data_IF_145844152921
#
_entry.id   IF_145844152921
#
_cell.length_a   1.000
_cell.length_b   1.000
_cell.length_c   1.000
_cell.angle_alpha   90.00
_cell.angle_beta   90.00
_cell.angle_gamma   90.00
#
_symmetry.space_group_name_H-M   'P 1'
#
loop_
_entity.id
_entity.type
_entity.pdbx_description
1 polymer ?
#
# COMPACT_ATOMS: atom_id res chain seq x y z
N UNK A 1 4.02 -6.79 -25.58
CA UNK A 1 5.07 -6.03 -24.97
C UNK A 1 3.78 -4.77 -23.95
N UNK A 2 4.52 -5.44 -22.67
CA UNK A 2 3.54 -4.79 -21.40
C UNK A 2 4.15 -3.71 -21.62
N UNK A 3 3.16 -2.53 -21.21
CA UNK A 3 3.09 -0.92 -21.04
C UNK A 3 3.04 -0.75 -19.63
N UNK A 4 4.28 -1.40 -18.86
CA UNK A 4 4.98 -1.01 -17.70
C UNK A 4 4.98 0.54 -17.44
N UNK A 5 3.43 0.59 -16.99
CA UNK A 5 3.13 2.54 -16.05
C UNK A 5 4.15 2.23 -14.77
N UNK A 6 5.05 3.29 -14.62
CA UNK A 6 6.06 3.60 -13.63
C UNK A 6 5.00 5.27 -12.87
N UNK A 7 4.55 4.52 -11.50
CA UNK A 7 4.18 5.62 -10.83
C UNK A 7 5.06 5.75 -9.44
N UNK A 8 4.94 6.97 -9.36
CA UNK A 8 5.29 7.54 -8.01
C UNK A 8 4.65 7.61 -6.19
N UNK A 9 5.32 6.97 -5.50
CA UNK A 9 4.19 6.61 -4.43
C UNK A 9 4.66 7.09 -3.25
N UNK A 10 4.71 7.91 -2.56
CA UNK A 10 4.73 8.36 -0.95
C UNK A 10 4.11 7.83 0.06
N UNK A 11 4.84 7.69 1.23
CA UNK A 11 4.36 7.65 2.72
C UNK A 11 3.97 8.05 3.05
N UNK A 12 3.58 9.28 3.80
CA UNK A 12 2.80 10.20 4.95
C UNK A 12 3.68 9.27 5.80
N UNK A 13 4.59 9.79 6.82
CA UNK A 13 5.24 8.90 7.83
C UNK A 13 4.43 9.03 9.06
N UNK A 14 3.12 10.57 9.14
CA UNK A 14 2.41 10.87 10.26
C UNK A 14 1.23 10.20 9.85
N UNK A 15 0.78 8.84 8.36
CA UNK A 15 -0.27 8.88 8.35
C UNK A 15 -0.43 7.23 7.45
N UNK A 16 -0.41 6.31 8.60
CA UNK A 16 -0.06 4.99 8.87
C UNK A 16 -0.81 4.23 8.00
N UNK A 17 -2.50 4.95 7.18
CA UNK A 17 -3.12 3.79 6.50
C UNK A 17 -3.50 5.21 5.30
N UNK A 18 -2.43 6.14 4.63
CA UNK A 18 -2.42 7.15 3.54
C UNK A 18 -1.48 6.57 2.62
N UNK A 19 -1.65 6.64 1.34
CA UNK A 19 -0.95 6.99 0.38
C UNK A 19 -1.38 8.17 -0.62
N UNK A 20 0.22 8.89 -0.56
CA UNK A 20 0.04 9.49 -1.85
C UNK A 20 0.81 9.43 -3.15
N UNK A 21 -0.12 9.57 -4.15
CA UNK A 21 0.39 9.26 -5.60
C UNK A 21 0.82 10.96 -6.21
N UNK A 22 2.09 10.87 -6.90
CA UNK A 22 2.69 12.02 -7.77
C UNK A 22 2.57 11.66 -8.76
N UNK A 23 1.18 12.28 -9.52
CA UNK A 23 1.42 12.51 -10.74
C UNK A 23 2.21 13.13 -11.86
N UNK A 24 2.02 12.38 -12.85
CA UNK A 24 3.28 12.88 -13.84
C UNK A 24 3.36 14.68 -14.00
N UNK A 25 2.12 15.10 -13.96
CA UNK A 25 1.82 16.48 -14.09
C UNK A 25 1.83 17.12 -12.76
N UNK A 26 2.69 16.68 -11.60
CA UNK A 26 2.88 17.03 -10.24
C UNK A 26 2.47 17.05 -9.07
N UNK A 27 0.99 16.69 -10.07
CA UNK A 27 -0.33 16.73 -8.81
C UNK A 27 -0.13 15.40 -7.81
N UNK A 28 -0.24 15.72 -6.32
CA UNK A 28 -0.25 15.02 -5.47
C UNK A 28 -1.40 14.31 -5.20
N UNK A 29 -2.04 13.48 -5.23
CA UNK A 29 -3.12 12.85 -5.18
C UNK A 29 -3.28 12.47 -3.52
N UNK A 30 -4.12 12.11 -2.31
CA UNK A 30 -3.88 11.95 -1.27
C UNK A 30 -5.00 10.60 -1.36
N UNK A 31 -4.71 9.64 -1.11
CA UNK A 31 -5.41 8.22 -0.66
C UNK A 31 -5.78 7.76 1.01
N UNK A 32 -6.82 7.61 0.80
CA UNK A 32 -7.39 7.21 2.39
C UNK A 32 -7.70 5.68 1.99
N UNK A 33 -6.91 4.49 2.74
CA UNK A 33 -7.11 3.47 2.93
C UNK A 33 -7.05 2.53 4.19
N UNK A 34 -8.20 2.03 4.30
CA UNK A 34 -8.48 1.70 5.62
C UNK A 34 -7.40 0.75 5.98
N UNK A 35 -6.52 0.31 5.26
CA UNK A 35 -5.24 -0.31 5.46
C UNK A 35 -4.04 -0.64 4.32
N UNK A 36 -2.62 0.19 4.60
CA UNK A 36 -1.82 0.13 3.72
C UNK A 36 -0.54 -0.61 3.75
N UNK A 37 0.02 -1.61 3.16
CA UNK A 37 0.97 -2.12 3.45
C UNK A 37 2.90 -1.67 2.62
N UNK A 38 3.45 -1.13 3.44
CA UNK A 38 4.24 -0.21 3.21
C UNK A 38 5.70 -1.23 2.83
N UNK A 39 6.49 -0.94 1.81
CA UNK A 39 7.56 -1.59 1.72
C UNK A 39 8.43 -1.56 2.49
N UNK A 40 8.29 -2.72 3.27
CA UNK A 40 9.75 -2.96 4.45
C UNK A 40 8.35 -3.32 5.83
N UNK A 41 7.02 -2.77 5.56
CA UNK A 41 6.60 -3.78 6.81
C UNK A 41 6.27 -5.10 6.38
N UNK A 42 6.16 -5.73 8.17
CA UNK A 42 6.35 -7.03 7.71
C UNK A 42 5.37 -7.71 7.22
N UNK A 43 6.03 -8.40 5.63
CA UNK A 43 5.16 -8.56 5.12
C UNK A 43 4.28 -10.28 5.72
N UNK A 44 4.83 -10.59 6.72
CA UNK A 44 4.42 -11.30 7.57
C UNK A 44 2.77 -11.05 8.02
N UNK A 45 2.76 -9.70 8.40
CA UNK A 45 1.06 -9.49 8.64
C UNK A 45 0.16 -9.77 7.32
N UNK A 46 0.52 -9.89 6.49
CA UNK A 46 -0.32 -9.57 5.22
C UNK A 46 -0.56 -11.43 4.91
N UNK A 47 0.81 -11.86 4.67
CA UNK A 47 0.46 -13.39 4.81
C UNK A 47 -0.32 -14.09 6.08
N UNK A 48 -0.08 -13.35 6.87
CA UNK A 48 -0.61 -14.42 8.44
C UNK A 48 -2.02 -14.08 8.47
N UNK A 49 -2.82 -12.52 8.21
CA UNK A 49 -4.05 -12.64 8.08
C UNK A 49 -4.84 -13.46 7.06
N UNK A 50 -4.66 -13.90 5.99
CA UNK A 50 -5.09 -15.02 5.50
C UNK A 50 -5.04 -16.15 5.95
N UNK A 51 -3.83 -16.54 6.14
CA UNK A 51 -3.40 -17.87 6.74
C UNK A 51 -4.48 -18.25 8.11
N UNK A 52 -4.61 -17.13 8.78
CA UNK A 52 -5.14 -17.19 10.20
C UNK A 52 -6.83 -17.20 10.15
N UNK A 53 -7.01 -17.14 9.21
CA UNK A 53 -8.75 -17.02 9.02
C UNK A 53 -8.90 -18.49 8.43
N UNK A 54 -8.13 -19.41 8.24
CA UNK A 54 -8.60 -20.50 7.93
C UNK A 54 -8.04 -21.60 9.13
N UNK A 55 -8.53 -21.47 10.04
CA UNK A 55 -8.20 -22.50 11.58
C UNK A 55 -9.47 -21.88 12.54
N UNK A 56 -10.65 -22.26 12.46
CA UNK A 56 -11.46 -23.04 13.16
C UNK A 56 -12.56 -24.22 13.19
N UNK A 57 -12.23 -25.22 13.72
CA UNK A 57 -12.76 -26.54 14.24
C UNK A 57 -13.57 -26.07 15.49
#
# INVERSE_FOLDING_TARGET
MANGSTSIVDFESSRENELQIICSDSSKKQFKFDHVFRPGSDQEETLGRELASEEVP
#
